data_IF_480371691258
#
_entry.id   IF_480371691258
#
_cell.length_a   1.000
_cell.length_b   1.000
_cell.length_c   1.000
_cell.angle_alpha   90.00
_cell.angle_beta   90.00
_cell.angle_gamma   90.00
#
_symmetry.space_group_name_H-M   'P 1'
#
loop_
_entity.id
_entity.type
_entity.pdbx_description
1 polymer ?
#
# COMPACT_ATOMS: atom_id res chain seq x y z
N UNK A 1 11.54 2.80 -9.38
CA UNK A 1 11.94 2.39 -8.24
C UNK A 1 11.77 0.58 -8.13
N UNK A 2 12.69 -0.42 -7.84
CA UNK A 2 12.37 -1.79 -7.99
C UNK A 2 11.54 -2.00 -7.12
N UNK A 3 10.08 -2.18 -6.55
CA UNK A 3 9.37 -2.67 -5.58
C UNK A 3 9.42 -3.98 -5.31
N UNK A 4 9.76 -4.22 -4.39
CA UNK A 4 10.14 -5.73 -4.12
C UNK A 4 9.25 -6.18 -2.60
N UNK A 5 8.51 -7.62 -2.54
CA UNK A 5 8.34 -7.87 -1.20
C UNK A 5 8.95 -8.07 -0.14
N UNK A 6 9.11 -7.36 0.71
CA UNK A 6 10.18 -7.92 1.99
C UNK A 6 9.54 -8.92 3.17
N UNK A 7 9.35 -10.29 3.54
CA UNK A 7 8.85 -11.00 4.24
C UNK A 7 9.51 -10.79 5.57
N UNK A 8 9.05 -9.94 6.65
CA UNK A 8 9.87 -10.05 8.31
C UNK A 8 8.79 -11.12 8.77
N UNK A 9 9.87 -12.47 9.64
CA UNK A 9 9.20 -13.26 10.40
C UNK A 9 9.48 -12.83 11.55
N UNK A 10 8.47 -12.65 12.70
CA UNK A 10 8.88 -12.32 13.90
C UNK A 10 7.14 -12.24 14.80
N UNK A 11 6.85 -11.85 15.97
CA UNK A 11 5.44 -12.21 16.80
C UNK A 11 5.00 -10.78 16.07
N UNK A 12 3.79 -10.47 15.82
CA UNK A 12 3.29 -9.58 15.27
C UNK A 12 3.06 -8.22 16.03
N UNK A 13 3.06 -8.41 17.30
CA UNK A 13 3.06 -7.10 18.56
C UNK A 13 4.51 -7.02 18.33
N UNK A 14 5.80 -7.45 17.62
CA UNK A 14 6.80 -6.82 17.72
C UNK A 14 7.71 -6.48 16.97
N UNK A 15 6.53 -6.34 15.59
CA UNK A 15 6.41 -5.74 14.10
C UNK A 15 6.08 -4.21 14.38
N UNK A 16 6.87 -3.24 14.54
CA UNK A 16 6.50 -1.82 14.30
C UNK A 16 6.20 -1.25 12.92
N UNK A 17 5.07 -1.16 12.66
CA UNK A 17 4.53 -0.33 11.41
C UNK A 17 4.56 1.26 11.26
N UNK A 18 4.31 1.11 12.40
CA UNK A 18 4.92 2.60 12.42
C UNK A 18 6.09 3.25 11.51
N UNK A 19 7.11 2.67 11.76
CA UNK A 19 8.45 3.39 10.92
C UNK A 19 8.27 3.22 9.50
N UNK A 20 7.11 2.22 8.93
CA UNK A 20 7.12 1.59 7.83
C UNK A 20 6.30 2.79 7.14
N UNK A 21 5.31 3.05 7.88
CA UNK A 21 4.18 3.93 7.59
C UNK A 21 5.06 5.39 7.33
N UNK A 22 5.98 6.14 8.41
CA UNK A 22 6.82 6.93 7.87
C UNK A 22 7.41 6.73 6.81
N UNK A 23 7.90 5.76 6.58
CA UNK A 23 8.85 5.60 5.51
C UNK A 23 8.41 5.68 4.11
N UNK A 24 7.00 5.10 3.71
CA UNK A 24 6.64 5.52 2.61
C UNK A 24 5.73 6.86 3.03
N UNK A 25 5.69 7.14 4.07
CA UNK A 25 4.68 9.09 3.81
C UNK A 25 5.82 9.97 3.20
N UNK A 26 7.95 9.76 3.31
CA UNK A 26 8.62 10.41 3.09
C UNK A 26 8.76 10.19 1.48
N UNK A 27 8.26 9.35 1.12
CA UNK A 27 8.09 9.16 -0.53
C UNK A 27 7.21 10.07 -1.41
N UNK A 28 8.03 10.21 -2.64
CA UNK A 28 7.38 10.66 -2.88
C UNK A 28 5.88 10.21 -4.05
N UNK A 29 4.96 11.05 -3.91
CA UNK A 29 3.42 10.79 -4.12
C UNK A 29 3.46 9.32 -5.41
N UNK A 30 4.11 9.96 -6.44
CA UNK A 30 4.25 8.90 -7.65
C UNK A 30 4.85 7.15 -7.03
N UNK A 31 5.89 7.08 -6.48
CA UNK A 31 6.51 5.64 -5.66
C UNK A 31 5.35 5.08 -4.63
N UNK A 32 4.66 5.97 -3.60
CA UNK A 32 3.19 5.79 -3.44
C UNK A 32 2.33 4.63 -3.87
N UNK A 33 1.88 5.50 -4.75
CA UNK A 33 0.87 4.50 -6.07
C UNK A 33 1.36 3.84 -6.43
N UNK A 34 2.63 3.46 -7.16
CA UNK A 34 3.52 2.12 -7.39
C UNK A 34 3.19 0.99 -6.60
N UNK A 35 3.77 1.25 -5.31
CA UNK A 35 3.58 0.60 -4.25
C UNK A 35 2.47 0.17 -3.70
N UNK A 36 1.50 0.91 -3.45
CA UNK A 36 0.26 0.28 -3.22
C UNK A 36 -0.42 -0.56 -4.54
N UNK A 37 -0.40 0.06 -5.49
CA UNK A 37 -1.02 -0.81 -6.49
C UNK A 37 -0.08 -2.10 -6.97
N UNK A 38 1.50 -2.46 -6.47
CA UNK A 38 2.39 -3.56 -5.97
C UNK A 38 1.53 -4.41 -5.70
N UNK A 39 0.88 -3.82 -4.20
CA UNK A 39 0.25 -4.67 -3.19
C UNK A 39 -1.20 -4.99 -3.64
N UNK A 40 -1.60 -4.61 -4.27
CA UNK A 40 -2.99 -4.65 -5.05
C UNK A 40 -2.80 -5.95 -5.67
N UNK A 41 -1.96 -5.64 -6.97
CA UNK A 41 -1.47 -6.84 -7.50
C UNK A 41 -1.05 -8.54 -7.06
N UNK A 42 -0.68 -8.93 -5.61
CA UNK A 42 -0.31 -9.99 -5.13
C UNK A 42 -1.48 -10.35 -4.52
N UNK A 43 -2.77 -9.44 -4.31
CA UNK A 43 -3.57 -9.89 -3.68
C UNK A 43 -5.12 -10.04 -4.72
N UNK A 44 -5.05 -9.33 -5.72
CA UNK A 44 -6.23 -9.43 -6.46
C UNK A 44 -5.76 -10.46 -7.64
N UNK A 45 -6.54 -11.99 -7.77
CA UNK A 45 -6.55 -12.48 -9.05
C UNK A 45 -6.85 -12.41 -10.51
N UNK A 46 -6.32 -13.05 -11.51
CA UNK A 46 -6.59 -12.39 -12.91
C UNK A 46 -7.93 -12.23 -12.88
N UNK A 47 -8.49 -10.78 -13.42
CA UNK A 47 -10.06 -10.50 -14.29
C UNK A 47 -10.41 -10.15 -12.53
N UNK A 48 -10.04 -10.27 -11.40
CA UNK A 48 -10.66 -10.10 -10.48
C UNK A 48 -10.01 -8.15 -10.24
N UNK A 49 -11.46 -7.41 -9.47
CA UNK A 49 -11.29 -6.00 -9.12
C UNK A 49 -11.63 -5.43 -7.80
N UNK A 50 -10.36 -4.63 -7.53
CA UNK A 50 -10.46 -4.13 -6.24
C UNK A 50 -11.77 -3.50 -5.63
N UNK A 51 -12.60 -4.27 -4.35
CA UNK A 51 -13.60 -3.74 -3.90
C UNK A 51 -13.29 -2.21 -3.75
N UNK A 52 -13.64 -1.38 -4.37
CA UNK A 52 -14.18 0.18 -3.73
C UNK A 52 -15.22 0.64 -2.92
N UNK A 53 -15.98 -0.13 -2.42
CA UNK A 53 -16.99 0.23 -1.66
C UNK A 53 -16.80 1.21 -0.42
N UNK A 54 -15.79 0.75 -0.15
CA UNK A 54 -15.52 1.46 1.21
C UNK A 54 -14.53 3.09 0.65
N UNK A 55 -14.25 3.15 -0.18
CA UNK A 55 -13.83 4.33 -0.69
C UNK A 55 -14.73 5.70 -0.89
N UNK A 56 -14.50 6.48 0.15
CA UNK A 56 -15.36 7.53 0.36
C UNK A 56 -14.20 8.55 -1.32
N UNK A 57 -15.10 9.11 -2.34
CA UNK A 57 -14.62 10.16 -2.87
C UNK A 57 -15.00 11.10 -2.87
N UNK A 58 -14.20 11.62 -1.39
CA UNK A 58 -14.12 13.34 -1.51
C UNK A 58 -13.62 13.85 -2.73
N UNK A 59 -14.71 14.76 -3.22
CA UNK A 59 -14.14 15.74 -4.65
C UNK A 59 -13.49 16.68 -3.53
N UNK A 60 -12.11 17.06 -4.23
CA UNK A 60 -11.20 17.95 -3.57
C UNK A 60 -12.05 19.36 -4.15
N UNK A 61 -12.78 20.16 -3.11
CA UNK A 61 -13.50 21.57 -3.49
C UNK A 61 -12.32 22.05 -3.69
N UNK A 62 -12.21 23.18 -4.80
CA UNK A 62 -11.30 24.06 -5.63
C UNK A 62 -11.29 25.31 -4.81
#
# INVERSE_FOLDING_TARGET
MRIQAVVRKGPMKEIDEYEDLLYWLSRAPKERIEAVTFIISQYLKPGQRLDRSAVVKKRLSR
#
